data_IF_325106670708
#
_entry.id   IF_325106670708
#
_cell.length_a   1.000
_cell.length_b   1.000
_cell.length_c   1.000
_cell.angle_alpha   90.00
_cell.angle_beta   90.00
_cell.angle_gamma   90.00
#
_symmetry.space_group_name_H-M   'P 1'
#
loop_
_entity.id
_entity.type
_entity.pdbx_description
1 polymer ?
#
# COMPACT_ATOMS: atom_id res chain seq x y z
N UNK A 1 0.42 19.87 -6.65
CA UNK A 1 0.29 18.61 -6.15
C UNK A 1 0.99 18.61 -4.85
N UNK A 2 1.76 18.64 -4.29
CA UNK A 2 2.89 18.68 -2.95
C UNK A 2 1.61 18.75 -1.91
N UNK A 3 1.39 19.94 -2.06
CA UNK A 3 -0.08 20.08 -0.72
C UNK A 3 -1.00 19.09 -0.93
N UNK A 4 -1.49 19.05 -2.17
CA UNK A 4 -2.96 18.08 -2.28
C UNK A 4 -2.09 16.40 -1.79
N UNK A 5 -1.04 16.08 -1.72
CA UNK A 5 -0.49 14.85 -1.65
C UNK A 5 -0.36 14.59 0.13
N UNK A 6 0.36 15.90 0.60
CA UNK A 6 0.32 15.53 1.73
C UNK A 6 -0.66 15.81 2.70
N UNK A 7 -1.87 16.55 1.95
CA UNK A 7 -3.32 16.60 2.75
C UNK A 7 -3.37 15.35 2.66
N UNK A 8 -3.61 14.38 1.86
CA UNK A 8 -4.29 13.73 1.44
C UNK A 8 -3.08 12.09 2.37
N UNK A 9 -2.30 12.02 2.33
CA UNK A 9 -1.18 11.76 3.24
C UNK A 9 -1.38 11.60 4.92
N UNK A 10 -1.43 12.99 5.60
CA UNK A 10 -1.38 12.82 7.01
C UNK A 10 -2.79 13.36 7.38
N UNK A 11 -3.93 13.87 6.28
CA UNK A 11 -5.49 14.43 6.54
C UNK A 11 -5.70 12.84 6.76
N UNK A 12 -5.87 11.74 6.05
CA UNK A 12 -6.95 11.08 5.82
C UNK A 12 -6.63 9.70 6.99
N UNK A 13 -8.05 9.03 7.50
CA UNK A 13 -8.20 8.49 8.49
C UNK A 13 -8.10 6.97 8.03
N UNK A 14 -7.34 6.10 8.68
CA UNK A 14 -7.15 5.07 7.88
C UNK A 14 -7.91 3.99 8.98
N UNK A 15 -9.44 3.34 8.58
CA UNK A 15 -10.10 2.34 9.79
C UNK A 15 -9.45 1.11 9.18
N UNK A 16 -9.61 0.57 10.78
CA UNK A 16 -9.40 -0.90 10.34
C UNK A 16 -9.75 -1.60 9.76
N UNK A 17 -8.96 -3.05 8.74
CA UNK A 17 -9.33 -3.40 7.45
C UNK A 17 -9.46 -4.64 7.58
N UNK A 18 -10.03 -5.72 6.87
CA UNK A 18 -9.76 -6.83 6.82
C UNK A 18 -9.74 -7.81 5.26
N UNK A 19 -9.25 -8.98 5.28
CA UNK A 19 -8.89 -9.16 3.59
C UNK A 19 -8.78 -10.90 3.81
N UNK A 20 -9.22 -11.82 2.59
CA UNK A 20 -9.31 -13.00 2.66
C UNK A 20 -7.42 -13.53 2.01
N UNK A 21 -7.07 -14.03 2.22
CA UNK A 21 -5.83 -14.57 1.58
C UNK A 21 -6.27 -15.49 0.28
N UNK A 22 -5.36 -14.70 -0.58
CA UNK A 22 -5.95 -15.33 -2.04
C UNK A 22 -5.23 -16.42 -2.77
N UNK A 23 -3.85 -16.44 -2.01
CA UNK A 23 -2.68 -16.86 -2.24
C UNK A 23 -3.37 -18.47 -2.20
N UNK A 24 -3.36 -19.69 -3.75
CA UNK A 24 -3.36 -21.00 -3.46
C UNK A 24 -2.44 -21.56 -2.86
N UNK A 25 -0.78 -21.17 -2.67
CA UNK A 25 -0.16 -21.43 -2.40
C UNK A 25 0.45 -21.08 -1.07
N UNK A 26 -0.57 -20.90 -0.70
CA UNK A 26 -0.18 -20.09 0.73
C UNK A 26 -1.11 -21.30 1.92
N UNK A 27 -0.90 -21.84 2.84
CA UNK A 27 -1.58 -22.71 3.85
C UNK A 27 -2.51 -22.17 4.24
N UNK A 28 -2.37 -20.89 4.15
CA UNK A 28 -3.78 -19.27 4.93
C UNK A 28 -5.03 -19.27 3.83
N UNK A 29 -4.48 -20.18 2.45
CA UNK A 29 -5.96 -20.04 1.77
C UNK A 29 -7.06 -19.81 2.34
N UNK A 30 -7.68 -18.68 1.62
CA UNK A 30 -9.60 -18.80 1.92
C UNK A 30 -8.89 -18.09 3.49
N UNK A 31 -8.54 -18.25 4.57
CA UNK A 31 -8.55 -17.72 5.82
C UNK A 31 -8.72 -15.70 5.72
N UNK A 32 -9.45 -15.60 6.82
CA UNK A 32 -9.59 -14.20 7.23
C UNK A 32 -8.62 -13.73 8.21
N UNK A 33 -8.19 -12.31 7.35
CA UNK A 33 -7.36 -11.55 8.88
C UNK A 33 -7.97 -10.23 9.02
N UNK A 34 -7.85 -9.53 9.75
CA UNK A 34 -8.29 -8.06 10.30
C UNK A 34 -6.61 -7.80 10.33
N UNK A 35 -6.84 -6.41 10.05
CA UNK A 35 -5.63 -5.78 10.11
C UNK A 35 -6.35 -4.27 10.94
N UNK A 36 -5.12 -4.49 12.62
CA UNK A 36 -6.03 -3.22 13.30
C UNK A 36 -5.11 -1.79 12.65
N UNK A 37 -6.12 -0.85 12.42
CA UNK A 37 -4.80 0.52 11.87
C UNK A 37 -5.37 1.62 12.52
N UNK A 38 -6.90 1.96 12.68
CA UNK A 38 -7.46 3.02 13.50
C UNK A 38 -6.43 4.75 13.51
N UNK A 39 -5.73 4.83 12.80
CA UNK A 39 -4.97 5.67 12.86
C UNK A 39 -4.74 7.03 11.22
N UNK A 40 -4.24 8.18 11.68
CA UNK A 40 -3.51 9.15 10.94
C UNK A 40 -2.33 9.03 10.83
N UNK A 41 -1.58 9.77 9.39
CA UNK A 41 -0.59 9.65 9.26
C UNK A 41 0.41 9.00 9.43
N UNK A 42 0.17 7.80 9.63
CA UNK A 42 1.22 6.64 9.53
C UNK A 42 1.75 6.45 8.26
N UNK A 43 2.92 6.52 7.78
CA UNK A 43 3.40 6.63 6.79
C UNK A 43 3.99 4.44 6.09
N UNK A 44 4.26 4.00 7.28
CA UNK A 44 4.65 2.72 7.75
C UNK A 44 3.75 2.00 6.79
N UNK A 45 3.54 1.22 6.24
CA UNK A 45 2.79 -0.33 5.87
C UNK A 45 2.36 -0.93 7.38
N UNK A 46 0.66 -1.47 7.44
CA UNK A 46 -0.01 -1.74 6.40
C UNK A 46 -1.35 -0.13 6.21
N UNK A 47 -1.19 0.49 7.28
CA UNK A 47 -2.20 1.67 7.58
C UNK A 47 -1.83 2.76 7.10
N UNK A 48 -1.24 2.98 6.18
CA UNK A 48 -0.72 4.16 5.25
C UNK A 48 -1.74 4.77 4.53
N UNK A 49 -2.47 5.97 4.29
CA UNK A 49 -2.86 6.36 3.46
C UNK A 49 -3.43 6.16 2.16
N UNK A 50 -2.03 5.93 1.97
CA UNK A 50 -1.75 5.69 0.41
C UNK A 50 -2.73 4.30 -0.15
N UNK A 51 -1.99 3.16 0.79
CA UNK A 51 -2.64 1.49 0.91
C UNK A 51 -3.92 1.43 1.13
N UNK A 52 -4.35 2.64 1.50
CA UNK A 52 -6.07 3.11 2.34
C UNK A 52 -6.82 3.42 1.05
N UNK A 53 -6.50 4.38 0.42
CA UNK A 53 -6.60 5.13 -1.14
C UNK A 53 -7.07 4.04 -2.08
N UNK A 54 -5.67 3.10 -2.10
CA UNK A 54 -5.73 2.28 -3.15
C UNK A 54 -6.33 1.34 -3.09
N UNK A 55 -6.78 0.76 -2.04
CA UNK A 55 -7.50 -0.57 -1.77
C UNK A 55 -8.82 -0.24 -2.01
N UNK A 56 -9.75 1.25 -1.60
CA UNK A 56 -10.95 1.70 -1.87
C UNK A 56 -11.12 2.06 -3.26
N UNK A 57 -10.33 2.77 -4.15
CA UNK A 57 -10.57 3.22 -5.63
C UNK A 57 -10.32 1.92 -6.45
N UNK A 58 -9.13 1.19 -6.60
CA UNK A 58 -9.19 -0.23 -7.25
C UNK A 58 -9.57 -1.63 -6.98
N UNK A 59 -9.55 -1.07 -5.42
CA UNK A 59 -9.73 -2.74 -5.29
C UNK A 59 -8.42 -3.72 -4.57
N UNK A 60 -9.06 -4.71 -3.78
CA UNK A 60 -7.88 -5.69 -3.01
C UNK A 60 -7.03 -6.47 -4.05
N UNK A 61 -7.99 -6.51 -4.97
CA UNK A 61 -7.76 -8.00 -5.88
C UNK A 61 -6.51 -7.39 -7.09
N UNK A 62 -6.51 -5.87 -7.64
CA UNK A 62 -5.55 -5.54 -7.73
C UNK A 62 -3.65 -5.31 -7.31
N UNK A 63 -3.89 -5.60 -5.74
CA UNK A 63 -2.83 -5.60 -5.12
C UNK A 63 -1.78 -6.92 -5.56
N UNK A 64 -0.50 -6.83 -5.34
CA UNK A 64 0.26 -8.26 -5.51
C UNK A 64 0.38 -8.86 -4.56
N UNK A 65 -0.08 -10.05 -4.36
CA UNK A 65 0.11 -11.65 -3.44
C UNK A 65 1.34 -11.40 -2.91
N UNK A 66 2.21 -11.62 -3.53
CA UNK A 66 3.55 -11.98 -2.96
C UNK A 66 4.08 -10.15 -2.71
N UNK A 67 3.70 -9.58 -1.66
CA UNK A 67 4.34 -8.42 -1.19
C UNK A 67 6.06 -8.30 -0.88
N UNK A 68 6.30 -7.37 -1.17
CA UNK A 68 8.21 -6.83 -0.78
C UNK A 68 8.42 -7.45 0.77
N UNK A 69 7.35 -6.61 1.46
CA UNK A 69 6.91 -6.62 3.25
C UNK A 69 7.09 -8.25 3.42
N UNK A 70 6.99 -9.01 2.99
CA UNK A 70 7.15 -10.27 3.71
C UNK A 70 8.41 -10.48 3.85
N UNK A 71 9.51 -10.16 3.28
CA UNK A 71 11.16 -10.08 3.42
C UNK A 71 11.00 -9.53 4.77
N UNK A 72 10.69 -8.38 5.36
CA UNK A 72 10.74 -7.67 6.37
C UNK A 72 11.03 -9.01 7.59
N UNK A 73 11.89 -8.22 8.79
CA UNK A 73 11.81 -8.36 10.08
C UNK A 73 10.65 -8.87 10.76
N UNK A 74 9.77 -8.47 10.77
CA UNK A 74 8.43 -8.78 11.47
C UNK A 74 7.69 -9.95 11.09
N UNK A 75 8.33 -10.57 9.44
CA UNK A 75 7.31 -11.15 8.92
C UNK A 75 8.53 -12.70 8.68
N UNK A 76 9.70 -12.72 8.69
CA UNK A 76 10.24 -13.37 8.66
C UNK A 76 11.85 -13.26 9.25
N UNK A 77 12.11 -14.93 9.65
CA UNK A 77 13.84 -14.57 10.23
C UNK A 77 14.56 -14.70 9.53
N UNK A 78 14.25 -14.77 7.90
CA UNK A 78 15.57 -14.56 6.70
C UNK A 78 15.78 -13.51 6.37
N UNK A 79 15.55 -12.27 6.49
CA UNK A 79 14.69 -11.31 6.54
C UNK A 79 16.79 -10.59 6.32
N UNK A 80 16.69 -10.19 4.82
CA UNK A 80 16.00 -9.46 4.66
C UNK A 80 15.87 -10.24 2.74
N UNK A 81 16.00 -11.74 3.04
CA UNK A 81 14.88 -13.09 1.67
C UNK A 81 14.08 -12.79 2.32
N UNK A 82 13.15 -13.58 1.28
CA UNK A 82 11.96 -14.75 1.60
C UNK A 82 12.24 -15.67 2.47
N UNK A 83 11.07 -16.00 3.41
CA UNK A 83 11.42 -17.54 4.08
C UNK A 83 10.23 -17.79 4.68
N UNK A 84 9.91 -19.01 5.17
CA UNK A 84 8.85 -18.89 6.50
C UNK A 84 8.27 -18.04 6.89
N UNK A 85 7.19 -17.60 7.12
CA UNK A 85 6.37 -16.45 8.43
C UNK A 85 6.59 -17.59 9.32
N UNK A 86 6.85 -16.48 10.03
CA UNK A 86 7.17 -16.49 11.71
C UNK A 86 5.61 -17.09 12.24
N UNK A 87 5.88 -18.03 13.42
CA UNK A 87 4.80 -18.62 13.96
C UNK A 87 3.49 -17.25 14.55
N UNK A 88 4.44 -16.68 15.05
CA UNK A 88 3.56 -15.20 15.80
C UNK A 88 4.03 -13.81 15.00
N UNK A 89 4.27 -14.41 12.99
CA UNK A 89 3.96 -13.28 12.73
C UNK A 89 2.76 -12.46 12.35
N UNK A 90 2.48 -11.04 12.46
CA UNK A 90 1.64 -9.91 12.77
C UNK A 90 0.87 -10.02 11.16
N UNK A 91 -0.70 -9.93 12.16
CA UNK A 91 -1.30 -10.41 10.14
C UNK A 91 -1.45 -10.03 9.20
N UNK A 92 -0.69 -8.42 9.15
CA UNK A 92 -0.52 -7.73 8.06
C UNK A 92 0.36 -8.47 7.01
N UNK A 93 1.28 -9.73 7.67
CA UNK A 93 2.36 -10.04 6.78
C UNK A 93 2.09 -11.28 5.86
N UNK A 94 0.13 -11.47 6.23
CA UNK A 94 -0.38 -12.25 4.89
C UNK A 94 -1.14 -11.23 4.24
N UNK A 95 -0.94 -9.62 3.92
CA UNK A 95 -1.51 -8.82 3.66
C UNK A 95 -1.19 -8.82 1.99
N UNK A 96 -1.75 -8.93 1.17
CA UNK A 96 -1.53 -8.22 -0.14
C UNK A 96 -1.15 -6.65 -0.20
N UNK A 97 0.39 -6.60 -0.80
CA UNK A 97 0.36 -4.79 -1.12
C UNK A 97 1.03 -4.23 -2.31
N UNK A 98 0.42 -2.98 -2.91
CA UNK A 98 1.10 -2.42 -3.97
C UNK A 98 2.25 -1.41 -3.74
N UNK A 99 3.69 -1.53 -4.15
CA UNK A 99 4.57 -0.81 -3.58
C UNK A 99 4.37 0.79 -4.08
N UNK A 100 3.70 0.73 -5.47
CA UNK A 100 3.51 2.42 -6.25
C UNK A 100 2.46 3.36 -5.44
N UNK A 101 1.18 2.08 -5.87
CA UNK A 101 -0.23 2.94 -5.33
C UNK A 101 -0.64 3.78 -6.18
N UNK A 102 -2.07 4.25 -6.48
CA UNK A 102 -2.43 4.95 -7.37
C UNK A 102 -2.27 6.61 -6.91
N UNK A 103 -1.86 6.48 -5.92
CA UNK A 103 -1.22 8.40 -5.32
C UNK A 103 -0.39 8.59 -6.21
N UNK A 104 0.52 7.70 -6.48
CA UNK A 104 2.23 8.24 -6.79
C UNK A 104 1.32 8.55 -8.52
N UNK A 105 1.01 7.54 -8.90
CA UNK A 105 0.46 7.88 -10.63
C UNK A 105 -0.42 9.28 -11.18
N UNK A 106 -1.28 9.49 -10.07
CA UNK A 106 -2.30 10.29 -10.08
C UNK A 106 -0.79 11.38 -10.28
N UNK A 107 0.04 11.97 -9.03
CA UNK A 107 1.04 13.00 -8.80
C UNK A 107 1.65 13.34 -9.70
N UNK A 108 2.47 11.61 -10.83
CA UNK A 108 3.01 12.28 -11.95
C UNK A 108 2.35 12.90 -13.22
N UNK A 109 0.56 12.07 -13.06
CA UNK A 109 0.07 12.71 -14.38
C UNK A 109 -0.67 14.55 -14.08
N UNK A 110 -0.93 14.85 -13.23
CA UNK A 110 -1.09 15.86 -12.67
C UNK A 110 0.73 16.67 -12.85
N UNK A 111 1.84 16.52 -12.75
CA UNK A 111 3.23 16.99 -12.63
C UNK A 111 3.29 17.33 -14.04
N UNK A 112 3.35 15.81 -14.78
CA UNK A 112 3.38 16.20 -16.28
C UNK A 112 2.23 16.89 -17.14
N UNK A 113 0.70 16.84 -16.88
CA UNK A 113 0.37 18.15 -17.16
C UNK A 113 0.41 19.65 -16.93
N UNK A 114 1.19 20.13 -15.26
CA UNK A 114 1.33 21.31 -15.27
C UNK A 114 2.56 21.35 -15.75
N UNK A 115 3.57 20.93 -16.16
CA UNK A 115 4.93 20.84 -16.59
C UNK A 115 4.20 20.79 -18.06
N UNK A 116 3.28 20.69 -18.92
CA UNK A 116 2.94 21.01 -20.34
C UNK A 116 2.48 22.65 -20.85
N UNK A 117 1.33 22.02 -19.56
CA UNK A 117 0.96 23.66 -19.61
C UNK A 117 1.71 24.75 -19.70
N UNK A 118 3.15 24.64 -18.17
CA UNK A 118 3.58 26.14 -18.50
C UNK A 118 4.85 26.26 -19.51
N UNK A 119 5.20 24.92 -19.78
CA UNK A 119 6.34 24.18 -20.72
C UNK A 119 5.83 24.94 -22.39
N UNK A 120 4.72 25.20 -22.94
CA UNK A 120 4.41 25.52 -23.93
C UNK A 120 4.53 26.90 -23.78
N UNK A 121 3.56 27.61 -22.67
CA UNK A 121 3.58 29.08 -22.47
C UNK A 121 5.10 29.22 -22.33
N UNK A 122 6.22 28.92 -22.35
CA UNK A 122 8.06 29.53 -22.37
C UNK A 122 8.56 29.43 -23.38
N UNK A 123 7.31 28.56 -24.07
CA UNK A 123 8.08 28.50 -25.97
C UNK A 123 7.16 29.19 -27.10
N UNK A 124 6.12 29.58 -26.54
CA UNK A 124 5.69 30.66 -27.55
C UNK A 124 6.22 32.39 -27.14
#
# INVERSE_FOLDING_TARGET
>A
VLIIYLSVLYGTYVPDWQFTVQNPESPDFGKHFVVECGVRGKLNPPCNAVGYVDRKVLGINHLYYHPAWRRSKACTANSPYEGPLLENAPSWCHAPFEPEGILSSISAILSTIIGLHFGMFLFI
#
